data_IF_996242219125
#
_entry.id   IF_996242219125
#
_cell.length_a   1.000
_cell.length_b   1.000
_cell.length_c   1.000
_cell.angle_alpha   90.00
_cell.angle_beta   90.00
_cell.angle_gamma   90.00
#
_symmetry.space_group_name_H-M   'P 1'
#
loop_
_entity.id
_entity.type
_entity.pdbx_description
1 polymer ?
#
# COMPACT_ATOMS: atom_id res chain seq x y z
N UNK A 1 -2.17 -6.16 3.63
CA UNK A 1 -1.94 -5.00 4.84
C UNK A 1 -2.49 -3.82 4.77
N UNK A 2 -2.94 -3.21 5.75
CA UNK A 2 -3.35 -1.94 5.68
C UNK A 2 -2.62 -1.42 7.27
N UNK A 3 -1.64 -0.52 6.45
CA UNK A 3 -0.85 1.04 7.73
C UNK A 3 -1.83 2.07 7.95
N UNK A 4 -2.20 2.13 9.08
CA UNK A 4 -3.38 3.48 9.51
C UNK A 4 -2.46 4.20 9.86
N UNK A 5 -2.02 5.64 9.28
CA UNK A 5 -1.54 6.46 10.29
C UNK A 5 -2.11 7.84 9.82
N UNK A 6 -3.64 7.57 9.75
CA UNK A 6 -4.62 8.62 9.43
C UNK A 6 -4.72 9.59 10.75
N UNK A 7 -4.49 9.68 11.96
CA UNK A 7 -4.48 10.09 12.91
C UNK A 7 -3.05 10.21 13.97
N UNK A 8 -2.43 10.69 12.80
CA UNK A 8 -0.95 11.22 13.28
C UNK A 8 -0.68 12.18 13.56
N UNK A 9 -0.65 13.12 14.15
CA UNK A 9 -0.29 14.47 14.15
C UNK A 9 1.05 14.62 14.15
N UNK A 10 2.08 14.29 14.09
CA UNK A 10 3.23 14.29 14.02
C UNK A 10 3.71 13.07 13.19
N UNK A 11 4.75 13.18 12.36
CA UNK A 11 6.03 11.86 11.94
C UNK A 11 7.13 12.79 11.32
N UNK A 12 8.10 12.45 11.71
CA UNK A 12 9.76 12.40 11.46
C UNK A 12 10.68 11.40 10.71
N UNK A 13 11.80 12.00 10.39
CA UNK A 13 12.23 11.21 9.34
C UNK A 13 12.90 8.98 10.04
N UNK A 14 12.40 9.45 11.50
CA UNK A 14 12.79 7.81 12.02
C UNK A 14 11.36 6.84 11.44
N UNK A 15 10.57 7.62 11.23
CA UNK A 15 9.04 7.18 10.27
C UNK A 15 9.31 6.59 8.98
N UNK A 16 10.02 7.41 8.58
CA UNK A 16 10.52 7.25 6.78
C UNK A 16 11.06 5.98 6.53
N UNK A 17 12.39 5.93 7.89
CA UNK A 17 13.12 4.70 7.45
C UNK A 17 12.34 3.35 7.82
N UNK A 18 11.67 3.66 8.88
CA UNK A 18 10.65 2.25 9.18
C UNK A 18 9.66 2.04 7.61
N UNK A 19 9.22 3.22 7.52
CA UNK A 19 8.38 2.47 6.22
C UNK A 19 8.87 1.81 4.81
N UNK A 20 10.71 2.56 4.67
CA UNK A 20 11.42 1.68 3.62
C UNK A 20 11.62 -0.07 4.12
N UNK A 21 11.81 -0.10 5.32
CA UNK A 21 11.80 -1.48 5.56
C UNK A 21 10.84 -2.11 5.74
N UNK A 22 9.41 -1.41 6.10
CA UNK A 22 8.22 -2.18 6.11
C UNK A 22 7.96 -2.44 4.69
N UNK A 23 8.40 -1.51 3.34
CA UNK A 23 7.95 -1.77 1.41
C UNK A 23 9.03 -3.45 1.18
N UNK A 24 10.31 -3.21 1.76
CA UNK A 24 11.36 -4.13 1.14
C UNK A 24 10.58 -5.62 2.04
N UNK A 25 10.41 -5.32 3.13
CA UNK A 25 9.86 -6.78 3.88
C UNK A 25 8.39 -7.35 3.36
N UNK A 26 7.90 -6.64 2.76
CA UNK A 26 6.46 -6.40 2.28
C UNK A 26 7.27 -7.19 0.78
N UNK A 27 7.87 -6.85 0.34
CA UNK A 27 7.70 -7.00 -1.03
C UNK A 27 8.42 -8.25 -1.31
N UNK A 28 9.57 -8.86 -0.33
CA UNK A 28 10.23 -10.06 0.18
C UNK A 28 9.39 -10.98 0.39
N UNK A 29 8.06 -10.91 1.12
CA UNK A 29 7.18 -11.47 1.95
C UNK A 29 6.00 -11.46 0.87
N UNK A 30 5.92 -11.28 -0.16
CA UNK A 30 4.92 -11.26 -1.57
C UNK A 30 3.73 -10.60 -1.11
N UNK A 31 3.73 -9.72 0.18
CA UNK A 31 2.19 -9.53 0.75
C UNK A 31 2.33 -7.76 0.01
N UNK A 32 1.23 -7.77 -0.14
CA UNK A 32 0.51 -6.91 -0.29
C UNK A 32 0.22 -5.27 0.71
N UNK A 33 0.63 -3.97 0.50
CA UNK A 33 0.17 -3.38 1.39
C UNK A 33 -0.06 -2.20 0.95
N UNK A 34 -0.78 -1.39 2.03
CA UNK A 34 -1.31 0.16 1.49
C UNK A 34 -1.27 1.20 2.56
N UNK A 35 -0.90 2.31 2.64
CA UNK A 35 -0.45 2.89 3.34
C UNK A 35 -1.82 3.82 3.84
N UNK A 36 -2.02 4.27 4.67
CA UNK A 36 -3.88 5.50 4.73
C UNK A 36 -2.62 6.49 5.76
N UNK A 37 -2.48 7.46 4.98
CA UNK A 37 -1.54 8.96 5.59
C UNK A 37 -2.18 10.23 6.20
N UNK A 38 -1.90 10.26 7.24
CA UNK A 38 -2.43 12.05 7.65
C UNK A 38 -1.76 13.36 7.16
N UNK A 39 -2.32 14.25 6.73
CA UNK A 39 -1.53 15.48 6.28
C UNK A 39 0.08 15.66 6.65
N UNK A 40 0.39 15.17 8.43
CA UNK A 40 1.77 15.62 8.62
C UNK A 40 2.07 14.24 8.27
N UNK A 41 2.43 13.40 8.20
CA UNK A 41 3.14 12.07 6.63
C UNK A 41 3.14 12.30 5.67
N UNK A 42 2.10 13.13 4.95
CA UNK A 42 2.30 13.44 3.42
C UNK A 42 3.19 14.68 3.29
N UNK A 43 3.13 15.21 4.28
CA UNK A 43 3.87 16.57 4.13
C UNK A 43 5.47 15.87 4.08
N UNK A 44 6.03 15.36 5.11
CA UNK A 44 7.17 14.73 5.47
C UNK A 44 7.32 13.81 4.63
N UNK A 45 6.73 13.16 3.56
CA UNK A 45 6.50 12.33 2.47
C UNK A 45 7.04 12.82 1.23
N UNK A 46 6.84 14.64 1.62
CA UNK A 46 7.47 15.39 0.32
C UNK A 46 6.51 15.66 -0.75
N UNK A 47 5.13 15.59 -0.02
CA UNK A 47 3.96 16.47 -0.69
C UNK A 47 3.92 15.87 -2.56
N UNK A 48 4.32 14.49 -2.41
CA UNK A 48 3.95 14.22 -4.03
C UNK A 48 2.80 13.12 -4.09
N UNK A 49 1.63 13.67 -3.25
CA UNK A 49 0.66 13.07 -3.49
C UNK A 49 -0.48 13.04 -4.39
N UNK A 50 -0.27 14.55 -5.04
CA UNK A 50 -0.83 14.92 -5.92
C UNK A 50 -1.03 14.79 -7.53
N UNK A 51 -1.17 13.59 -8.20
CA UNK A 51 -1.62 13.52 -9.51
C UNK A 51 -0.11 13.78 -10.47
N UNK A 52 0.06 12.98 -10.95
CA UNK A 52 1.16 12.69 -11.86
C UNK A 52 2.09 11.48 -11.93
N UNK A 53 2.96 11.30 -13.24
CA UNK A 53 3.04 9.96 -13.39
C UNK A 53 4.59 9.42 -12.90
N UNK A 54 4.57 10.27 -11.66
CA UNK A 54 5.72 9.54 -10.67
C UNK A 54 5.40 9.20 -9.86
N UNK A 55 5.27 7.32 -9.61
CA UNK A 55 5.04 6.65 -9.10
C UNK A 55 5.62 7.20 -7.80
N UNK A 56 4.20 7.21 -6.40
CA UNK A 56 3.99 7.99 -4.88
C UNK A 56 5.27 6.70 -4.06
N UNK A 57 6.12 7.32 -3.26
CA UNK A 57 7.00 6.59 -2.50
C UNK A 57 6.74 5.29 -1.93
N UNK A 58 5.53 5.00 -1.90
CA UNK A 58 4.69 4.17 -0.75
C UNK A 58 3.06 4.13 -1.62
N UNK A 59 2.62 2.87 -1.38
CA UNK A 59 1.48 2.28 -1.96
C UNK A 59 0.22 3.03 -1.12
N UNK A 60 -0.18 4.39 -1.70
CA UNK A 60 -0.78 5.15 -0.55
C UNK A 60 -2.17 5.05 -0.97
N UNK A 61 -3.33 5.27 0.00
CA UNK A 61 -5.08 4.77 -0.43
C UNK A 61 -5.49 6.38 0.26
N UNK A 62 -6.81 6.48 0.35
CA UNK A 62 -7.46 8.37 0.53
C UNK A 62 -8.04 7.64 2.10
N UNK A 63 -8.32 6.32 2.21
CA UNK A 63 -8.90 5.56 3.77
C UNK A 63 -8.66 4.01 3.82
N UNK A 64 -8.74 3.73 4.88
CA UNK A 64 -8.73 1.84 5.27
C UNK A 64 -9.76 1.50 4.27
N UNK A 65 -10.90 2.06 4.60
CA UNK A 65 -12.18 1.44 3.86
C UNK A 65 -11.46 1.25 2.27
N UNK A 66 -11.05 2.42 1.64
CA UNK A 66 -10.47 2.18 0.03
C UNK A 66 -9.08 0.94 -0.35
N UNK A 67 -8.42 0.97 1.14
CA UNK A 67 -7.45 0.55 1.16
C UNK A 67 -7.57 -1.39 0.97
N UNK A 68 -8.53 -1.48 1.93
CA UNK A 68 -9.09 -2.69 2.13
C UNK A 68 -9.86 -3.54 1.07
N UNK A 69 -10.54 -2.21 0.31
CA UNK A 69 -10.83 -2.81 -1.23
C UNK A 69 -10.54 -3.00 -2.25
N UNK A 70 -8.82 -2.52 -2.59
CA UNK A 70 -8.12 -2.56 -3.23
C UNK A 70 -7.19 -4.15 -3.37
N UNK A 71 -7.33 -4.03 -1.80
CA UNK A 71 -6.62 -5.23 -2.03
C UNK A 71 -7.36 -6.49 -1.85
N UNK A 72 -9.07 -6.20 -1.62
CA UNK A 72 -9.47 -7.48 -1.95
C UNK A 72 -9.31 -8.00 -3.45
N UNK A 73 -10.18 -6.82 -4.13
CA UNK A 73 -9.82 -6.62 -5.56
C UNK A 73 -8.61 -6.89 -6.33
N UNK A 74 -7.46 -7.13 -5.55
CA UNK A 74 -6.25 -8.02 -5.98
C UNK A 74 -6.00 -9.48 -5.65
N UNK A 75 -6.69 -9.51 -4.55
CA UNK A 75 -6.82 -10.84 -4.84
C UNK A 75 -7.83 -11.45 -5.04
N UNK A 76 -9.29 -10.95 -5.60
CA UNK A 76 -9.94 -11.70 -6.42
C UNK A 76 -9.24 -11.69 -8.11
N UNK A 77 -8.62 -10.71 -8.37
CA UNK A 77 -7.91 -11.07 -9.51
C UNK A 77 -6.91 -12.18 -9.80
N UNK A 78 -5.98 -11.83 -8.93
CA UNK A 78 -4.86 -13.01 -8.85
C UNK A 78 -5.49 -14.88 -9.02
N UNK A 79 -6.66 -14.57 -7.96
CA UNK A 79 -7.71 -16.03 -7.94
C UNK A 79 -7.97 -16.18 -9.69
N UNK A 80 -8.58 -15.12 -9.81
CA UNK A 80 -9.37 -15.18 -11.34
C UNK A 80 -8.37 -16.17 -12.12
N UNK A 81 -7.29 -14.89 -12.48
CA UNK A 81 -6.27 -15.46 -13.46
C UNK A 81 -5.55 -17.05 -13.47
N UNK A 82 -5.84 -17.45 -11.64
CA UNK A 82 -4.92 -18.87 -12.14
C UNK A 82 -6.16 -19.93 -12.12
N UNK A 83 -7.46 -19.61 -11.95
CA UNK A 83 -8.62 -20.50 -11.50
C UNK A 83 -8.64 -21.26 -13.42
N UNK A 84 -8.10 -20.67 -14.67
CA UNK A 84 -8.19 -21.68 -15.76
C UNK A 84 -7.00 -22.38 -15.85
N UNK A 85 -5.69 -22.26 -15.25
CA UNK A 85 -4.72 -23.27 -15.44
C UNK A 85 -5.24 -24.61 -14.21
N UNK A 86 -5.93 -24.17 -12.93
CA UNK A 86 -6.71 -25.41 -12.24
C UNK A 86 -7.37 -26.16 -12.91
N UNK A 87 -8.53 -25.50 -13.91
CA UNK A 87 -9.22 -26.28 -14.36
C UNK A 87 -9.22 -27.67 -15.43
N UNK A 88 -7.93 -27.18 -16.18
CA UNK A 88 -7.11 -28.00 -17.22
C UNK A 88 -6.29 -29.14 -16.59
N UNK A 89 -6.01 -28.94 -15.39
CA UNK A 89 -5.23 -30.30 -14.86
C UNK A 89 -6.44 -31.50 -14.13
N UNK A 90 -7.37 -31.67 -14.65
CA UNK A 90 -7.97 -32.69 -14.51
C UNK A 90 -8.44 -33.42 -15.77
#
# INVERSE_FOLDING_TARGET
MVLDLSELSHFSGAGISLLCILDEDCRAAGVQWALVASPAVVEQLGGRCDQGEHESMFPMARSVHKALHDLADAIDRRRQLVLPLISRSA
#
